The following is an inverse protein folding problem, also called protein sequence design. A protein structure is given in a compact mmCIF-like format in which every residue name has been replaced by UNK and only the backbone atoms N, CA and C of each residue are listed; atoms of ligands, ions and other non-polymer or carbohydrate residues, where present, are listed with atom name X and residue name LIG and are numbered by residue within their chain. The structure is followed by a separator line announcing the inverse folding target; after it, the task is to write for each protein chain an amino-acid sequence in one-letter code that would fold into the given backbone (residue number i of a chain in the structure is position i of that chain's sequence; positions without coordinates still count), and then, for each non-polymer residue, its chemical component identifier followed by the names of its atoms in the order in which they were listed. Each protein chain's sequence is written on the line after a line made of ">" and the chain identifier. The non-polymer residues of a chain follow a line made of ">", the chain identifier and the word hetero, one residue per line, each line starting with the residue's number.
data_IF_195082324473
#
_entry.id   IF_195082324473
#
_cell.length_a   1.000
_cell.length_b   1.000
_cell.length_c   1.000
_cell.angle_alpha   90.00
_cell.angle_beta   90.00
_cell.angle_gamma   90.00
#
_symmetry.space_group_name_H-M   'P 1'
#
loop_
_entity.id
_entity.type
_entity.pdbx_description
1 polymer ?
#
# COMPACT_ATOMS: atom_id res chain seq x y z
N UNK A 1 20.93 -11.44 13.12
CA UNK A 1 20.47 -11.96 11.36
C UNK A 1 19.13 -11.23 11.71
N UNK A 2 18.16 -11.20 12.30
CA UNK A 2 17.01 -10.94 12.48
C UNK A 2 16.52 -9.66 11.64
N UNK A 3 17.08 -8.98 12.24
CA UNK A 3 16.33 -7.42 11.85
C UNK A 3 16.46 -6.94 9.94
N UNK A 4 17.55 -7.57 9.53
CA UNK A 4 17.85 -7.40 8.34
C UNK A 4 16.15 -8.11 7.30
N UNK A 5 15.64 -9.06 8.05
CA UNK A 5 14.85 -10.01 7.50
C UNK A 5 13.73 -9.28 7.68
N UNK A 6 13.02 -8.64 8.83
CA UNK A 6 12.12 -7.45 9.32
C UNK A 6 12.43 -6.20 8.55
N UNK A 7 13.45 -5.72 7.96
CA UNK A 7 13.54 -4.60 7.15
C UNK A 7 13.16 -4.78 5.67
N UNK A 8 13.62 -5.87 5.23
CA UNK A 8 13.00 -6.61 4.28
C UNK A 8 11.60 -7.23 4.40
N UNK A 9 10.68 -7.38 5.02
CA UNK A 9 9.39 -7.72 5.13
C UNK A 9 8.72 -6.04 5.21
N UNK A 10 8.82 -5.37 6.11
CA UNK A 10 8.52 -3.87 5.90
C UNK A 10 8.78 -3.60 4.77
N UNK A 11 9.70 -3.32 4.03
CA UNK A 11 9.82 -2.49 2.70
C UNK A 11 9.17 -3.04 1.50
N UNK A 12 8.53 -4.80 1.64
CA UNK A 12 7.92 -5.50 0.58
C UNK A 12 6.53 -5.93 0.77
N UNK A 13 6.20 -5.80 2.11
CA UNK A 13 4.82 -6.10 2.31
C UNK A 13 3.82 -5.15 1.27
N UNK A 14 3.76 -3.96 1.05
CA UNK A 14 2.91 -3.17 0.54
C UNK A 14 2.14 -4.09 -1.08
N UNK A 15 3.45 -4.47 -1.76
CA UNK A 15 3.83 -5.17 -3.35
C UNK A 15 3.36 -6.61 -2.91
N UNK A 16 3.48 -7.23 -1.59
CA UNK A 16 3.00 -8.74 -1.43
C UNK A 16 1.54 -8.37 -1.57
N UNK A 17 0.87 -7.50 0.08
CA UNK A 17 0.29 -7.29 -0.12
C UNK A 17 -1.35 -6.83 -1.01
N UNK A 18 -0.66 -6.02 -2.23
CA UNK A 18 -1.31 -5.92 -2.89
C UNK A 18 -1.88 -7.04 -4.41
N UNK A 19 -0.23 -8.33 -4.38
CA UNK A 19 -0.48 -8.94 -5.23
C UNK A 19 -1.22 -9.78 -4.35
N UNK A 20 -1.71 -9.97 -3.41
CA UNK A 20 -2.76 -11.10 -2.69
C UNK A 20 -4.15 -10.59 -2.96
N UNK A 21 -4.25 -9.12 -2.57
CA UNK A 21 -5.22 -8.70 -3.10
C UNK A 21 -5.96 -9.17 -4.71
N UNK A 22 -5.09 -9.09 -5.50
CA UNK A 22 -5.34 -8.67 -6.99
C UNK A 22 -5.49 -10.71 -6.86
N UNK A 23 -4.93 -11.38 -6.45
CA UNK A 23 -4.96 -12.97 -6.51
C UNK A 23 -6.56 -13.45 -6.11
N UNK A 24 -6.77 -12.59 -5.44
CA UNK A 24 -8.17 -12.79 -4.77
C UNK A 24 -9.51 -11.84 -5.83
N UNK A 25 -9.05 -11.42 -6.48
CA UNK A 25 -10.32 -10.48 -7.68
C UNK A 25 -10.65 -8.83 -7.14
N UNK A 26 -9.56 -8.50 -6.13
CA UNK A 26 -10.29 -7.33 -5.84
C UNK A 26 -9.74 -6.48 -6.73
N UNK A 27 -10.87 -4.80 -6.46
CA UNK A 27 -10.50 -3.84 -7.77
C UNK A 27 -9.15 -3.50 -8.11
N UNK A 28 -8.93 -3.02 -9.35
CA UNK A 28 -7.63 -2.44 -9.35
C UNK A 28 -7.19 -1.02 -8.59
N UNK A 29 -7.57 -0.16 -8.39
CA UNK A 29 -7.75 0.67 -7.68
C UNK A 29 -7.49 0.43 -5.99
N UNK A 30 -8.11 -0.70 -5.59
CA UNK A 30 -7.65 -1.35 -4.15
C UNK A 30 -6.42 -2.03 -4.24
N UNK A 31 -5.97 -2.69 -4.85
CA UNK A 31 -4.30 -2.84 -5.20
C UNK A 31 -3.66 -2.02 -5.14
N UNK A 32 -3.91 -1.02 -5.61
CA UNK A 32 -2.75 -0.04 -6.09
C UNK A 32 -3.11 1.04 -4.40
N UNK A 33 -4.11 0.97 -4.00
CA UNK A 33 -4.01 1.93 -3.00
C UNK A 33 -3.19 1.20 -1.57
N UNK A 34 -3.76 -0.24 -2.03
CA UNK A 34 -2.42 -1.40 -0.68
C UNK A 34 -0.99 -1.04 -1.28
N UNK A 35 -0.53 -0.83 -2.48
CA UNK A 35 0.84 -1.07 -2.86
C UNK A 35 1.59 0.52 -2.57
N UNK A 36 0.75 0.85 -2.42
CA UNK A 36 1.45 2.90 -2.09
C UNK A 36 0.95 3.47 -0.76
N UNK A 37 0.23 3.01 -0.50
CA UNK A 37 0.03 3.54 1.45
C UNK A 37 1.20 3.93 2.22
N UNK A 38 2.18 3.19 1.85
CA UNK A 38 3.08 4.19 2.87
C UNK A 38 4.15 4.73 1.74
N UNK A 39 3.86 4.71 0.70
CA UNK A 39 4.73 5.99 -0.12
C UNK A 39 4.59 7.19 0.13
N UNK A 40 5.60 8.11 0.04
CA UNK A 40 5.57 9.60 0.42
C UNK A 40 4.94 10.17 -0.49
N UNK A 41 5.65 9.83 -2.15
CA UNK A 41 5.24 10.46 -3.34
C UNK A 41 4.93 9.81 -4.42
N UNK A 42 3.60 9.79 -4.65
CA UNK A 42 3.24 8.74 -5.97
C UNK A 42 2.23 9.79 -6.53
N UNK A 43 2.24 9.47 -7.94
CA UNK A 43 1.82 9.76 -8.91
C UNK A 43 0.23 8.63 -8.59
N UNK A 44 -0.92 9.80 -8.33
CA UNK A 44 -2.34 8.83 -8.33
C UNK A 44 -3.10 8.39 -9.89
N UNK A 45 -3.53 7.43 -9.83
CA UNK A 45 -3.96 7.44 -11.06
C UNK A 45 -5.63 8.07 -11.40
N UNK A 46 -6.15 8.27 -10.71
CA UNK A 46 -7.42 9.53 -10.46
C UNK A 46 -7.40 10.09 -9.32
N UNK A 47 -8.38 11.48 -9.42
CA UNK A 47 -8.28 12.13 -7.99
C UNK A 47 -8.84 11.29 -6.96
N UNK A 48 -9.41 10.67 -7.35
CA UNK A 48 -11.09 9.69 -6.12
C UNK A 48 -9.37 9.16 -5.65
N UNK A 49 -8.81 8.22 -6.38
CA UNK A 49 -7.93 7.44 -5.48
C UNK A 49 -6.71 7.94 -4.90
N UNK A 50 -6.14 9.30 -5.31
CA UNK A 50 -5.86 10.41 -4.45
C UNK A 50 -6.41 10.35 -2.97
N UNK A 51 -7.41 10.80 -2.83
CA UNK A 51 -8.15 11.14 -2.05
C UNK A 51 -8.54 9.78 -0.75
N UNK A 52 -8.38 8.57 -1.61
CA UNK A 52 -8.55 7.26 -1.09
C UNK A 52 -7.18 7.22 -0.11
N UNK A 53 -5.90 7.38 -1.24
CA UNK A 53 -4.77 7.30 -0.44
C UNK A 53 -4.39 8.15 1.04
N UNK A 54 -4.39 9.58 0.69
CA UNK A 54 -4.53 10.31 1.75
C UNK A 54 -5.08 9.76 2.85
N UNK A 55 -6.65 9.30 2.60
CA UNK A 55 -7.11 8.93 3.67
C UNK A 55 -6.79 7.87 4.85
N UNK A 56 -6.11 6.65 3.66
CA UNK A 56 -5.94 5.72 4.12
C UNK A 56 -4.60 5.79 4.70
N UNK A 57 -3.28 6.30 3.93
CA UNK A 57 -2.48 6.86 4.93
C UNK A 57 -2.36 7.92 6.39
N UNK A 58 -3.55 8.84 6.31
CA UNK A 58 -3.49 9.50 7.89
C UNK A 58 -4.09 8.03 8.54
N UNK A 59 -4.95 7.29 8.67
CA UNK A 59 -5.40 6.20 9.57
C UNK A 59 -4.14 5.36 9.21
N UNK A 60 -3.10 4.90 9.36
CA UNK A 60 -1.86 4.20 9.36
C UNK A 60 -1.11 4.79 10.45
N UNK A 61 -1.06 6.20 10.36
CA UNK A 61 -0.20 7.15 10.94
C UNK A 61 -0.85 7.52 12.14
N UNK A 62 -2.10 7.23 12.70
CA UNK A 62 -2.68 7.42 14.13
C UNK A 62 -2.86 6.10 14.64
N UNK A 63 -1.81 4.85 14.48
CA UNK A 63 -2.07 3.78 15.14
C UNK A 63 -0.69 3.53 16.46
#
# INVERSE_FOLDING_TARGET
>A
DGWLYALHVHLTHPAIGAAWLEAAGLAPRICWLVAHHQSTQVDAPDPDAGDLLAALQWADGIN
#
